data_IF_390072287835
#
_entry.id   IF_390072287835
#
_cell.length_a   1.000
_cell.length_b   1.000
_cell.length_c   1.000
_cell.angle_alpha   90.00
_cell.angle_beta   90.00
_cell.angle_gamma   90.00
#
_symmetry.space_group_name_H-M   'P 1'
#
loop_
_entity.id
_entity.type
_entity.pdbx_description
1 polymer ?
#
# COMPACT_ATOMS: atom_id res chain seq x y z
N UNK A 1 10.75 -24.40 -0.31
CA UNK A 1 10.43 -23.22 0.37
C UNK A 1 9.39 -23.73 1.39
N UNK A 2 9.75 -23.37 2.66
CA UNK A 2 8.69 -23.47 3.69
C UNK A 2 8.27 -22.10 4.09
N UNK A 3 7.11 -21.85 4.92
CA UNK A 3 6.42 -20.54 4.67
C UNK A 3 7.37 -19.55 5.47
N UNK A 4 8.03 -19.77 6.64
CA UNK A 4 9.26 -18.85 7.71
C UNK A 4 9.82 -18.23 6.77
N UNK A 5 10.12 -18.87 5.63
CA UNK A 5 11.68 -18.57 4.82
C UNK A 5 11.70 -17.41 4.15
N UNK A 6 9.67 -17.96 3.97
CA UNK A 6 8.84 -16.52 2.85
C UNK A 6 8.66 -15.14 3.52
N UNK A 7 8.25 -15.50 4.54
CA UNK A 7 7.54 -14.15 5.78
C UNK A 7 8.60 -13.37 5.72
N UNK A 8 9.91 -13.90 6.66
CA UNK A 8 11.33 -13.65 6.95
C UNK A 8 11.84 -13.03 5.56
N UNK A 9 11.86 -13.34 4.22
CA UNK A 9 12.14 -12.57 3.34
C UNK A 9 11.51 -11.28 2.81
N UNK A 10 9.92 -11.41 2.82
CA UNK A 10 9.34 -10.40 2.98
C UNK A 10 8.97 -9.45 3.73
N UNK A 11 9.09 -9.94 4.93
CA UNK A 11 9.31 -8.40 5.99
C UNK A 11 10.54 -7.96 5.51
N UNK A 12 11.82 -8.42 5.39
CA UNK A 12 12.92 -7.93 5.36
C UNK A 12 12.79 -6.75 4.09
N UNK A 13 12.04 -7.08 3.20
CA UNK A 13 12.09 -6.08 2.30
C UNK A 13 11.27 -5.34 2.48
N UNK A 14 9.95 -5.25 3.16
CA UNK A 14 9.09 -4.65 3.43
C UNK A 14 9.51 -3.56 4.69
N UNK A 15 10.57 -3.82 5.24
CA UNK A 15 11.18 -2.93 6.03
C UNK A 15 12.48 -2.03 5.41
N UNK A 16 12.74 -2.61 4.78
CA UNK A 16 13.93 -1.87 3.96
C UNK A 16 13.06 -1.06 2.96
N UNK A 17 12.26 -0.93 2.45
CA UNK A 17 11.21 -0.05 1.70
C UNK A 17 10.61 1.23 2.35
N UNK A 18 10.50 0.63 3.86
CA UNK A 18 9.77 1.64 5.13
C UNK A 18 10.61 2.34 5.25
N UNK A 19 11.89 2.33 5.35
CA UNK A 19 12.96 3.59 5.83
C UNK A 19 13.34 4.38 4.29
N UNK A 20 13.37 3.31 3.24
CA UNK A 20 14.05 4.17 2.30
C UNK A 20 12.90 5.52 1.76
N UNK A 21 11.56 5.81 2.44
CA UNK A 21 10.56 6.54 2.28
C UNK A 21 11.47 7.75 2.57
N UNK A 22 12.06 7.75 4.45
CA UNK A 22 12.74 8.96 4.45
C UNK A 22 13.43 9.96 4.06
N UNK A 23 14.18 9.05 3.07
CA UNK A 23 15.58 9.62 2.44
C UNK A 23 15.11 10.71 1.07
N UNK A 24 13.71 10.87 0.81
CA UNK A 24 13.55 11.54 -0.15
C UNK A 24 12.60 12.79 0.45
N UNK A 25 12.84 12.65 2.05
CA UNK A 25 12.61 14.57 2.88
C UNK A 25 13.06 14.69 2.30
N UNK A 26 12.86 16.60 1.72
CA UNK A 26 13.66 17.78 1.29
C UNK A 26 14.09 18.23 2.79
N UNK A 27 15.57 18.22 2.85
CA UNK A 27 16.09 18.86 3.69
C UNK A 27 15.71 20.67 3.49
N UNK A 28 15.48 21.74 4.68
CA UNK A 28 15.25 22.98 4.98
C UNK A 28 16.78 23.29 4.26
N UNK A 29 16.37 24.49 3.20
CA UNK A 29 17.92 25.40 2.93
C UNK A 29 18.27 26.32 4.29
N UNK A 30 17.02 26.60 5.03
CA UNK A 30 18.38 27.30 6.27
C UNK A 30 18.01 26.65 7.84
N UNK A 31 18.57 26.92 8.50
CA UNK A 31 18.37 26.27 9.40
C UNK A 31 17.44 26.78 10.43
N UNK A 32 15.94 26.59 10.21
CA UNK A 32 14.65 27.42 10.82
C UNK A 32 13.79 26.29 11.04
N UNK A 33 12.99 26.21 12.22
CA UNK A 33 11.91 25.48 12.09
C UNK A 33 11.03 25.58 11.25
N UNK A 34 10.95 27.30 11.14
CA UNK A 34 10.24 27.78 10.13
C UNK A 34 10.17 26.75 8.61
N UNK A 35 11.66 26.72 7.77
CA UNK A 35 11.72 26.20 6.96
C UNK A 35 11.32 24.72 6.77
N UNK A 36 11.50 23.76 8.16
CA UNK A 36 11.27 23.02 8.09
C UNK A 36 9.78 22.73 8.10
N UNK A 37 8.68 23.71 8.97
CA UNK A 37 7.50 23.72 8.40
C UNK A 37 6.91 24.17 7.04
N UNK A 38 8.00 24.24 6.14
CA UNK A 38 7.35 24.86 4.97
C UNK A 38 7.31 23.76 3.79
N UNK A 39 8.17 22.73 4.29
CA UNK A 39 8.06 21.46 3.77
C UNK A 39 6.92 20.03 4.02
N UNK A 40 6.06 20.83 4.53
CA UNK A 40 5.00 20.23 5.39
C UNK A 40 4.09 19.02 4.34
N UNK A 41 4.24 19.32 2.96
CA UNK A 41 3.55 18.37 1.86
C UNK A 41 4.29 17.40 1.63
N UNK A 42 5.56 17.38 1.98
CA UNK A 42 6.42 16.33 1.45
C UNK A 42 6.68 15.53 2.81
N UNK A 43 6.20 15.59 4.46
CA UNK A 43 6.02 15.61 5.81
C UNK A 43 4.99 14.27 5.67
N UNK A 44 3.62 15.21 5.13
CA UNK A 44 2.26 14.63 5.21
C UNK A 44 2.81 13.72 3.80
N UNK A 45 2.74 13.56 2.62
CA UNK A 45 3.30 12.51 2.18
C UNK A 45 4.15 11.01 2.37
N UNK A 46 4.82 11.41 2.93
CA UNK A 46 5.80 10.65 3.53
C UNK A 46 5.01 9.93 5.07
N UNK A 47 4.32 10.43 5.64
CA UNK A 47 3.44 9.94 7.29
C UNK A 47 2.51 9.02 6.27
N UNK A 48 1.43 9.21 5.27
CA UNK A 48 0.63 8.82 4.77
C UNK A 48 1.09 7.68 4.05
N UNK A 49 1.98 7.72 3.12
CA UNK A 49 2.81 6.45 2.44
C UNK A 49 3.24 5.52 3.39
N UNK A 50 3.66 5.78 4.81
CA UNK A 50 4.19 4.90 5.46
C UNK A 50 3.00 4.19 6.47
N UNK A 51 2.23 5.30 6.77
CA UNK A 51 1.40 4.51 7.34
C UNK A 51 0.27 3.43 6.28
N UNK A 52 -0.02 3.91 5.16
CA UNK A 52 -0.14 2.77 4.20
C UNK A 52 0.61 1.40 4.23
N UNK A 53 2.11 1.50 4.10
CA UNK A 53 2.71 0.57 3.65
C UNK A 53 2.47 -0.37 4.85
N UNK A 54 2.93 -0.14 6.10
CA UNK A 54 2.24 -0.53 7.24
C UNK A 54 0.98 -1.40 7.90
N UNK A 55 0.16 -0.65 6.90
CA UNK A 55 -1.58 -1.34 7.07
C UNK A 55 -1.23 -2.36 6.34
N UNK A 56 -0.59 -2.49 5.26
CA UNK A 56 -0.84 -3.38 4.05
C UNK A 56 0.12 -4.68 4.78
N UNK A 57 1.08 -4.32 5.20
CA UNK A 57 2.28 -5.12 5.79
C UNK A 57 1.21 -6.09 7.06
N UNK A 58 0.71 -5.58 7.77
CA UNK A 58 -0.55 -6.03 9.12
C UNK A 58 -1.46 -6.86 8.01
N UNK A 59 -1.86 -6.33 6.80
CA UNK A 59 -2.91 -7.77 6.16
C UNK A 59 -2.23 -8.83 5.69
N UNK A 60 -1.07 -8.41 5.05
CA UNK A 60 -0.28 -9.91 4.59
C UNK A 60 0.37 -10.45 5.68
N UNK A 61 0.58 -10.22 7.14
CA UNK A 61 0.98 -11.07 8.31
C UNK A 61 -0.76 -11.99 8.38
N UNK A 62 -1.54 -11.42 8.17
CA UNK A 62 -2.88 -11.87 9.34
C UNK A 62 -3.14 -12.80 8.29
N UNK A 63 -3.14 -12.48 7.01
CA UNK A 63 -3.34 -13.50 5.91
C UNK A 63 -2.32 -14.58 5.72
N UNK A 64 -1.40 -14.17 6.50
CA UNK A 64 0.02 -16.17 6.11
C UNK A 64 0.06 -16.46 7.21
N UNK A 65 -0.85 -15.87 8.45
CA UNK A 65 -1.44 -16.44 9.82
C UNK A 65 -1.84 -18.01 9.36
N UNK A 66 -2.88 -17.74 8.33
CA UNK A 66 -3.98 -18.84 8.08
C UNK A 66 -3.14 -19.81 7.03
N UNK A 67 -2.41 -19.21 6.24
CA UNK A 67 -1.57 -19.92 5.51
C UNK A 67 -0.80 -21.55 6.01
N UNK A 68 -0.99 -22.60 5.31
CA UNK A 68 -0.54 -23.61 5.61
C UNK A 68 0.39 -24.79 4.72
N UNK A 69 0.51 -24.60 3.50
CA UNK A 69 0.78 -24.59 2.28
C UNK A 69 1.09 -23.50 1.43
N UNK A 70 2.38 -23.24 0.66
CA UNK A 70 3.05 -22.61 0.04
C UNK A 70 4.13 -23.35 -1.40
N UNK A 71 3.85 -23.15 -2.37
CA UNK A 71 4.48 -23.26 -3.65
C UNK A 71 5.05 -22.50 -4.48
N UNK A 72 5.82 -22.83 -5.41
CA UNK A 72 6.40 -21.79 -6.61
C UNK A 72 5.44 -20.33 -6.77
N UNK A 73 4.33 -20.88 -7.34
CA UNK A 73 3.38 -19.56 -8.04
C UNK A 73 3.25 -18.38 -7.07
N UNK A 74 2.89 -19.34 -4.97
CA UNK A 74 2.85 -18.00 -3.95
C UNK A 74 4.19 -17.26 -4.21
N UNK A 75 5.34 -18.04 -4.09
CA UNK A 75 6.74 -17.30 -4.14
C UNK A 75 6.40 -15.99 -5.10
N UNK A 76 6.05 -16.45 -6.12
CA UNK A 76 6.28 -15.12 -7.61
C UNK A 76 5.00 -14.65 -7.37
N UNK A 77 3.96 -14.90 -6.93
CA UNK A 77 3.04 -13.86 -6.65
C UNK A 77 3.46 -12.91 -5.70
N UNK A 78 4.10 -13.51 -4.23
CA UNK A 78 4.09 -12.53 -3.18
C UNK A 78 5.95 -11.34 -3.87
N UNK A 79 6.51 -12.09 -4.77
CA UNK A 79 7.47 -11.16 -5.49
C UNK A 79 7.28 -10.14 -6.29
N UNK A 80 6.53 -10.66 -6.60
CA UNK A 80 5.83 -9.13 -7.85
C UNK A 80 4.96 -8.68 -7.04
N UNK A 81 4.25 -8.96 -6.09
CA UNK A 81 3.38 -7.78 -4.93
C UNK A 81 4.62 -7.12 -4.50
N UNK A 82 5.60 -7.57 -4.04
CA UNK A 82 6.74 -7.10 -3.73
C UNK A 82 7.47 -5.53 -4.13
N UNK A 83 7.83 -6.32 -6.02
CA UNK A 83 8.42 -5.62 -6.78
C UNK A 83 7.59 -3.83 -6.91
N UNK A 84 5.69 -4.44 -7.28
CA UNK A 84 5.57 -3.61 -6.86
C UNK A 84 5.35 -2.25 -5.86
N UNK A 85 5.61 -2.73 -4.93
CA UNK A 85 5.68 -1.89 -3.55
C UNK A 85 7.14 -1.26 -3.60
N UNK A 86 7.90 -1.80 -3.98
CA UNK A 86 9.43 -1.33 -4.07
C UNK A 86 9.80 -0.27 -4.93
N UNK A 87 8.48 0.30 -5.60
CA UNK A 87 8.59 1.22 -6.56
C UNK A 87 7.31 2.57 -5.91
N UNK A 88 6.88 2.38 -4.60
CA UNK A 88 6.12 3.05 -3.67
C UNK A 88 6.78 4.03 -3.56
N UNK A 89 7.62 4.29 -2.81
CA UNK A 89 8.88 5.30 -2.89
C UNK A 89 9.19 6.04 -3.57
N UNK A 90 9.48 5.91 -4.70
CA UNK A 90 10.20 6.38 -6.16
C UNK A 90 8.81 7.58 -6.41
N UNK A 91 7.81 6.54 -6.23
CA UNK A 91 6.41 7.31 -7.09
C UNK A 91 6.24 8.81 -5.99
N UNK A 92 6.31 8.33 -4.62
CA UNK A 92 6.11 9.17 -3.41
C UNK A 92 6.90 10.62 -3.49
N UNK A 93 8.32 10.55 -4.04
CA UNK A 93 9.18 11.07 -4.21
C UNK A 93 8.94 12.22 -5.21
N UNK A 94 8.26 11.86 -6.55
CA UNK A 94 8.00 12.59 -7.93
C UNK A 94 7.13 13.29 -7.67
N UNK A 95 5.98 12.59 -6.68
CA UNK A 95 4.78 13.39 -6.44
C UNK A 95 5.32 14.86 -5.33
N UNK A 96 5.89 14.38 -4.49
CA UNK A 96 6.37 15.41 -3.75
C UNK A 96 7.21 16.67 -4.27
N UNK A 97 8.07 16.27 -5.38
CA UNK A 97 9.14 17.24 -5.92
C UNK A 97 8.25 17.68 -6.55
N UNK A 98 6.83 17.78 -7.41
CA UNK A 98 5.83 18.24 -8.27
C UNK A 98 4.51 17.97 -8.26
N UNK A 99 4.23 18.63 -6.83
CA UNK A 99 2.68 18.16 -5.90
C UNK A 99 1.73 18.79 -6.76
N UNK A 100 1.81 19.34 -7.90
CA UNK A 100 0.49 20.39 -8.38
C UNK A 100 0.71 19.74 -9.53
N UNK A 101 1.52 18.72 -10.15
CA UNK A 101 1.68 18.60 -11.77
C UNK A 101 0.24 17.31 -11.38
N UNK A 102 0.09 16.89 -12.90
CA UNK A 102 -0.91 16.35 -13.31
C UNK A 102 -0.48 14.59 -13.21
N UNK A 103 0.94 14.49 -13.86
CA UNK A 103 1.41 13.40 -14.23
C UNK A 103 2.17 12.32 -12.21
N UNK A 104 2.81 13.07 -11.85
CA UNK A 104 2.99 11.93 -10.83
C UNK A 104 2.37 11.74 -10.12
N UNK A 105 0.89 12.71 -9.60
CA UNK A 105 -0.54 12.44 -9.32
C UNK A 105 -1.12 10.70 -9.66
N UNK A 106 -1.03 10.79 -11.15
CA UNK A 106 -1.70 9.98 -12.08
C UNK A 106 -0.81 8.90 -11.45
N UNK A 107 0.43 8.63 -11.80
CA UNK A 107 1.19 7.37 -11.48
C UNK A 107 1.60 6.91 -10.56
N UNK A 108 1.34 7.76 -8.88
CA UNK A 108 1.05 7.31 -8.10
C UNK A 108 0.16 6.47 -7.63
N UNK A 109 -1.14 7.00 -8.32
CA UNK A 109 -2.60 6.70 -7.69
C UNK A 109 -2.12 5.09 -8.83
N UNK A 110 -1.62 4.83 -10.00
CA UNK A 110 -1.67 3.59 -10.93
C UNK A 110 -0.91 2.70 -10.11
N UNK A 111 0.58 3.29 -9.66
CA UNK A 111 1.44 2.33 -8.90
C UNK A 111 0.28 1.62 -7.96
N UNK A 112 -0.17 2.52 -6.82
CA UNK A 112 -1.22 1.48 -5.78
C UNK A 112 -2.30 1.23 -6.13
N UNK A 113 -2.80 1.31 -7.41
CA UNK A 113 -3.60 0.46 -8.11
C UNK A 113 -3.49 -0.76 -8.15
N UNK A 114 -1.89 -0.92 -9.34
CA UNK A 114 -1.31 -2.20 -9.89
C UNK A 114 -0.72 -3.18 -8.47
N UNK A 115 -0.71 -2.52 -7.38
CA UNK A 115 0.22 -2.97 -5.81
C UNK A 115 -0.66 -3.69 -5.17
N UNK A 116 -2.09 -2.76 -5.66
CA UNK A 116 -3.47 -3.88 -4.98
C UNK A 116 -3.73 -4.89 -5.94
N UNK A 117 -3.54 -4.91 -7.20
CA UNK A 117 -4.02 -6.27 -8.05
C UNK A 117 -3.08 -7.20 -8.16
N UNK A 118 -1.78 -6.66 -7.65
CA UNK A 118 -0.89 -7.80 -7.57
C UNK A 118 -1.48 -8.46 -6.27
N UNK A 119 -1.76 -7.86 -4.77
CA UNK A 119 -2.19 -8.49 -3.95
C UNK A 119 -2.88 -9.45 -3.90
N UNK A 120 -3.72 -8.93 -4.94
CA UNK A 120 -5.28 -9.89 -4.96
C UNK A 120 -4.49 -11.03 -5.81
N UNK A 121 -3.73 -11.54 -6.95
CA UNK A 121 -3.07 -12.12 -7.28
C UNK A 121 -2.12 -12.62 -6.29
N UNK A 122 -1.54 -12.27 -4.82
CA UNK A 122 -1.15 -12.82 -4.54
C UNK A 122 -2.51 -14.19 -3.14
N UNK A 123 -3.24 -13.47 -3.06
CA UNK A 123 -4.71 -13.72 -2.44
C UNK A 123 -4.73 -14.80 -2.96
N UNK A 124 -5.15 -14.95 -4.54
CA UNK A 124 -5.49 -16.12 -5.23
C UNK A 124 -4.49 -16.91 -5.50
N UNK A 125 -3.37 -16.72 -5.31
CA UNK A 125 -2.35 -17.90 -5.19
C UNK A 125 -2.13 -18.71 -4.37
N UNK A 126 -2.01 -17.96 -3.15
CA UNK A 126 -2.34 -19.04 -1.84
C UNK A 126 -4.04 -19.48 -1.60
N UNK A 127 -4.89 -18.77 -1.76
CA UNK A 127 -6.71 -19.76 -1.46
C UNK A 127 -6.53 -21.08 -2.77
N UNK A 128 -5.96 -20.87 -3.67
CA UNK A 128 -5.50 -22.34 -4.79
C UNK A 128 -4.95 -23.40 -3.90
N UNK A 129 -4.42 -23.30 -2.66
CA UNK A 129 -3.77 -24.50 -1.99
C UNK A 129 -4.13 -24.40 -0.50
N UNK A 130 -5.43 -22.87 0.40
CA UNK A 130 -5.45 -22.86 0.92
C UNK A 130 -6.90 -22.48 1.09
N UNK A 131 -7.87 -23.24 0.67
CA UNK A 131 -9.75 -23.01 0.38
C UNK A 131 -9.94 -22.61 1.48
N UNK A 132 -9.41 -22.94 3.06
CA UNK A 132 -10.09 -22.19 3.76
C UNK A 132 -10.13 -20.87 4.31
N UNK A 133 -9.39 -20.02 3.39
CA UNK A 133 -8.73 -18.76 3.72
C UNK A 133 -10.13 -18.16 2.70
N UNK A 134 -10.46 -17.24 3.36
CA UNK A 134 -11.70 -16.66 2.92
C UNK A 134 -11.36 -15.56 2.14
N UNK A 135 -12.09 -14.93 0.91
CA UNK A 135 -11.97 -13.79 0.06
C UNK A 135 -12.36 -12.68 0.71
N UNK A 136 -12.11 -11.33 0.42
CA UNK A 136 -12.43 -10.31 0.46
C UNK A 136 -13.66 -10.20 0.21
N UNK A 137 -15.11 -9.70 0.48
CA UNK A 137 -16.51 -9.96 0.11
C UNK A 137 -16.36 -8.90 -1.41
N UNK A 138 -17.16 -9.13 -1.97
CA UNK A 138 -17.26 -8.88 -3.67
C UNK A 138 -17.48 -7.56 -3.72
N UNK A 139 -18.58 -6.82 -2.34
CA UNK A 139 -18.63 -5.30 -2.21
C UNK A 139 -17.53 -4.32 -1.78
N UNK A 140 -17.15 -5.15 -1.19
CA UNK A 140 -15.45 -4.18 -0.48
C UNK A 140 -14.63 -4.38 -1.48
N UNK A 141 -14.56 -4.97 -2.38
CA UNK A 141 -13.54 -5.03 -2.93
C UNK A 141 -14.14 -4.34 -4.80
N UNK A 142 -15.71 -3.95 -4.83
CA UNK A 142 -15.95 -3.29 -5.05
C UNK A 142 -15.72 -1.19 -4.87
N UNK A 143 -15.75 -1.37 -3.53
CA UNK A 143 -15.54 -0.06 -2.94
C UNK A 143 -13.88 0.34 -3.58
N UNK A 144 -13.03 -0.52 -2.89
CA UNK A 144 -11.51 -0.35 -3.01
C UNK A 144 -10.93 -0.14 -4.96
N UNK A 145 -11.73 -0.94 -5.66
CA UNK A 145 -11.49 -0.94 -7.03
C UNK A 145 -11.91 0.66 -7.48
N UNK A 146 -13.43 0.62 -7.16
CA UNK A 146 -14.10 1.61 -7.47
C UNK A 146 -13.43 3.07 -6.75
N UNK A 147 -13.16 3.20 -5.83
CA UNK A 147 -12.28 4.60 -5.32
C UNK A 147 -11.57 4.54 -5.88
N UNK A 148 -10.79 3.70 -6.48
CA UNK A 148 -9.49 4.21 -7.42
C UNK A 148 -9.49 4.47 -8.81
N UNK A 149 -11.19 4.35 -9.01
CA UNK A 149 -11.19 4.62 -10.54
C UNK A 149 -11.39 6.25 -10.46
N UNK A 150 -12.47 6.62 -8.88
CA UNK A 150 -12.69 7.62 -8.47
C UNK A 150 -11.66 8.82 -8.61
N UNK A 151 -10.69 8.24 -7.55
CA UNK A 151 -9.21 9.04 -7.15
C UNK A 151 -8.47 9.31 -8.65
N UNK A 152 -8.38 8.67 -9.60
CA UNK A 152 -7.71 9.04 -10.53
C UNK A 152 -8.39 10.01 -12.05
N UNK A 153 -9.93 9.65 -11.48
CA UNK A 153 -10.62 10.74 -12.34
C UNK A 153 -10.67 12.13 -11.74
N UNK A 154 -10.61 12.22 -10.70
CA UNK A 154 -10.16 13.38 -9.91
C UNK A 154 -9.18 13.64 -10.23
N UNK A 155 -7.95 13.14 -9.85
CA UNK A 155 -6.61 13.63 -10.00
C UNK A 155 -6.12 13.98 -11.76
N UNK A 156 -6.81 13.63 -12.79
CA UNK A 156 -6.72 14.10 -13.98
C UNK A 156 -7.42 15.44 -14.11
N UNK A 157 -8.37 15.50 -13.50
CA UNK A 157 -9.30 17.04 -13.51
C UNK A 157 -8.40 17.93 -12.24
N UNK A 158 -8.01 17.49 -11.25
CA UNK A 158 -7.26 18.67 -10.06
C UNK A 158 -6.60 17.73 -9.36
N UNK A 159 -4.98 17.74 -9.86
CA UNK A 159 -4.24 16.58 -9.32
C UNK A 159 -4.05 17.13 -7.62
N UNK A 160 -3.88 18.15 -7.15
CA UNK A 160 -3.96 18.52 -5.57
C UNK A 160 -5.31 18.31 -4.98
N UNK A 161 -6.91 18.18 -5.44
CA UNK A 161 -7.69 17.25 -4.56
C UNK A 161 -7.32 15.82 -5.05
N UNK A 162 -7.17 15.28 -5.86
CA UNK A 162 -6.77 13.86 -6.03
C UNK A 162 -5.89 13.93 -5.24
N UNK A 163 -4.61 14.39 -5.14
CA UNK A 163 -3.58 13.77 -3.69
C UNK A 163 -4.33 13.84 -2.34
N UNK A 164 -5.20 14.71 -2.13
CA UNK A 164 -5.82 14.89 -0.44
C UNK A 164 -7.02 13.67 -0.73
N UNK A 165 -7.48 13.26 -1.62
CA UNK A 165 -8.29 12.25 -1.60
C UNK A 165 -7.38 10.28 -1.69
N UNK A 166 -6.20 10.55 -2.28
CA UNK A 166 -5.50 9.24 -1.70
C UNK A 166 -5.20 8.26 -0.30
N UNK A 167 -5.16 9.67 0.68
CA UNK A 167 -4.74 8.75 1.87
C UNK A 167 -6.52 8.32 2.57
N UNK A 168 -7.38 9.23 2.09
CA UNK A 168 -8.42 8.62 2.27
C UNK A 168 -9.15 7.65 1.86
N UNK A 169 -9.07 7.06 0.72
CA UNK A 169 -9.78 6.03 -0.29
C UNK A 169 -8.22 4.84 0.31
N UNK A 170 -7.37 4.86 0.64
CA UNK A 170 -6.65 4.12 1.37
C UNK A 170 -6.78 3.59 2.68
N UNK A 171 -7.11 4.91 3.60
CA UNK A 171 -7.61 4.53 4.62
C UNK A 171 -9.19 3.74 4.70
N UNK A 172 -9.69 3.53 3.84
CA UNK A 172 -11.00 3.52 3.97
C UNK A 172 -11.34 1.75 3.64
N UNK A 173 -10.53 1.52 2.32
CA UNK A 173 -9.61 0.17 2.44
C UNK A 173 -8.94 -0.29 3.26
N UNK A 174 -8.55 0.16 4.17
CA UNK A 174 -7.48 -0.61 4.99
C UNK A 174 -8.88 -1.14 6.16
N UNK A 175 -9.57 0.12 6.11
CA UNK A 175 -11.02 -0.23 7.56
C UNK A 175 -11.94 -1.17 6.87
N UNK A 176 -12.31 -1.20 5.58
CA UNK A 176 -13.04 -2.16 5.46
C UNK A 176 -11.93 -3.91 5.30
N UNK A 177 -10.50 -3.71 4.76
CA UNK A 177 -10.38 -4.94 5.65
C UNK A 177 -9.92 -5.76 6.60
N UNK A 178 -10.20 -4.20 7.67
CA UNK A 178 -9.54 -4.71 9.30
C UNK A 178 -11.34 -5.33 9.55
N UNK A 179 -12.74 -4.51 9.45
CA UNK A 179 -13.73 -4.25 10.41
C UNK A 179 -13.84 -5.83 10.28
N UNK A 180 -13.68 -6.87 9.57
CA UNK A 180 -14.15 -7.94 9.14
C UNK A 180 -12.93 -8.85 10.36
N UNK A 181 -12.08 -8.33 11.14
CA UNK A 181 -11.55 -9.48 11.98
C UNK A 181 -11.47 -9.47 13.33
N UNK A 182 -12.89 -7.98 13.66
CA UNK A 182 -13.24 -8.28 15.00
C UNK A 182 -14.07 -8.52 15.13
N UNK A 183 -14.63 -8.98 14.28
CA UNK A 183 -15.90 -9.97 14.26
C UNK A 183 -15.42 -11.34 14.69
N UNK A 184 -14.58 -11.97 14.41
CA UNK A 184 -14.02 -13.17 14.29
C UNK A 184 -13.35 -13.41 15.52
N UNK A 185 -12.56 -12.35 16.10
CA UNK A 185 -12.51 -12.06 17.89
C UNK A 185 -12.78 -12.73 18.76
N UNK A 186 -14.40 -12.37 18.65
CA UNK A 186 -15.38 -12.68 19.81
C UNK A 186 -15.70 -14.27 19.73
N UNK A 187 -15.38 -14.58 19.26
CA UNK A 187 -15.42 -16.72 19.32
C UNK A 187 -14.24 -17.14 19.51
N UNK A 188 -13.05 -16.80 19.77
CA UNK A 188 -12.28 -17.32 20.05
C UNK A 188 -11.52 -16.84 21.76
#
# INVERSE_FOLDING_TARGET
MNKARLEAFTDAIIAIVLTLLVLDLPRPQTPSVRALFAEWQSIYVYIITFTLLISIWLNHHDLFVQVKKIDQVVFWANSFWLLCQSFIPFMASWITKFPHSKWPAVFYILTGFVWMLAYQLLVAAVRRLNPHIHRMSSPALSVVFGGFLVVLTVALINPDVGLFLIPVHAFASVILATKRKWHLRKYF
#
